data_IF_367176346450
#
_entry.id   IF_367176346450
#
_cell.length_a   1.000
_cell.length_b   1.000
_cell.length_c   1.000
_cell.angle_alpha   90.00
_cell.angle_beta   90.00
_cell.angle_gamma   90.00
#
_symmetry.space_group_name_H-M   'P 1'
#
loop_
_entity.id
_entity.type
_entity.pdbx_description
1 polymer ?
#
# COMPACT_ATOMS: atom_id res chain seq x y z
N UNK A 1 -25.95 22.44 17.91
CA UNK A 1 -24.19 21.93 18.69
C UNK A 1 -24.08 20.83 18.78
N UNK A 2 -24.72 20.19 19.43
CA UNK A 2 -24.65 18.68 19.64
C UNK A 2 -24.50 17.98 18.94
N UNK A 3 -25.69 17.99 17.56
CA UNK A 3 -25.73 17.49 16.48
C UNK A 3 -24.29 17.20 15.46
N UNK A 4 -23.88 18.56 15.80
CA UNK A 4 -22.69 19.43 14.76
C UNK A 4 -21.52 18.59 15.46
N UNK A 5 -21.46 18.47 17.37
CA UNK A 5 -20.25 17.77 17.46
C UNK A 5 -20.14 15.92 17.52
N UNK A 6 -21.71 15.72 17.11
CA UNK A 6 -21.61 14.39 16.79
C UNK A 6 -21.27 13.84 15.33
N UNK A 7 -21.47 14.84 14.19
CA UNK A 7 -21.27 14.84 12.84
C UNK A 7 -19.64 14.92 12.73
N UNK A 8 -19.23 16.07 13.70
CA UNK A 8 -17.66 16.36 14.04
C UNK A 8 -17.04 15.36 14.15
N UNK A 9 -17.21 14.60 14.71
CA UNK A 9 -16.50 13.48 15.10
C UNK A 9 -16.42 12.42 13.81
N UNK A 10 -17.44 12.57 13.41
CA UNK A 10 -17.22 11.25 12.00
C UNK A 10 -16.20 12.15 11.00
N UNK A 11 -16.86 13.40 10.52
CA UNK A 11 -16.75 14.18 9.40
C UNK A 11 -15.11 15.09 9.51
N UNK A 12 -14.97 15.51 10.78
CA UNK A 12 -13.74 16.00 11.50
C UNK A 12 -12.30 16.34 10.13
N UNK A 13 -11.96 15.02 10.09
CA UNK A 13 -11.01 14.56 8.81
C UNK A 13 -11.39 14.46 8.09
N UNK A 14 -12.61 14.62 7.61
CA UNK A 14 -13.31 14.56 5.91
C UNK A 14 -13.18 12.93 5.83
N UNK A 15 -14.30 12.65 4.67
CA UNK A 15 -14.45 11.67 4.43
C UNK A 15 -13.13 10.67 4.20
N UNK A 16 -12.44 11.37 3.76
CA UNK A 16 -10.81 10.71 2.82
C UNK A 16 -10.14 10.65 3.86
N UNK A 17 -9.82 9.64 4.64
CA UNK A 17 -8.41 10.18 5.94
C UNK A 17 -7.82 8.39 6.15
N UNK A 18 -6.54 8.20 6.74
CA UNK A 18 -6.00 7.28 6.31
C UNK A 18 -5.08 7.56 8.11
N UNK A 19 -5.42 6.01 8.83
CA UNK A 19 -4.17 5.99 9.66
C UNK A 19 -3.08 5.46 9.46
N UNK A 20 -1.87 6.73 9.79
CA UNK A 20 -0.51 6.03 9.69
C UNK A 20 -0.13 5.55 11.43
N UNK A 21 0.67 4.49 11.05
CA UNK A 21 1.38 3.98 12.14
C UNK A 21 2.78 4.64 12.88
N UNK A 22 2.61 5.08 13.85
CA UNK A 22 4.08 5.79 14.14
C UNK A 22 5.40 5.08 13.47
N UNK A 23 5.26 3.63 13.96
CA UNK A 23 6.50 2.56 13.88
C UNK A 23 6.41 2.25 12.67
N UNK A 24 5.64 1.72 12.07
CA UNK A 24 5.90 1.32 10.59
C UNK A 24 6.52 3.06 9.56
N UNK A 25 5.81 4.01 10.03
CA UNK A 25 6.74 4.72 9.12
C UNK A 25 8.22 4.89 9.50
N UNK A 26 8.68 5.04 10.91
CA UNK A 26 9.97 4.98 11.49
C UNK A 26 10.99 3.81 10.66
N UNK A 27 9.95 2.34 10.46
CA UNK A 27 10.42 1.69 10.09
C UNK A 27 11.05 2.18 8.78
N UNK A 28 9.89 2.69 8.00
CA UNK A 28 10.57 2.75 6.92
C UNK A 28 11.41 3.50 6.31
N UNK A 29 11.51 4.81 7.26
CA UNK A 29 12.71 5.72 7.26
C UNK A 29 13.45 5.39 7.59
N UNK A 30 13.98 3.94 8.21
CA UNK A 30 15.27 3.17 8.48
C UNK A 30 15.78 2.54 7.21
N UNK A 31 15.05 1.94 6.47
CA UNK A 31 15.50 1.55 5.66
C UNK A 31 16.38 2.29 4.37
N UNK A 32 17.24 1.75 4.16
CA UNK A 32 18.63 2.25 3.50
C UNK A 32 17.80 2.15 2.12
N UNK A 33 17.35 1.37 1.40
CA UNK A 33 16.48 1.06 0.27
C UNK A 33 15.57 2.14 -0.34
N UNK A 34 15.30 2.93 0.87
CA UNK A 34 13.90 3.70 0.68
C UNK A 34 14.98 5.15 -0.64
N UNK A 35 14.10 5.19 -1.89
CA UNK A 35 14.95 6.07 -2.45
C UNK A 35 13.91 7.54 -2.39
N UNK A 36 14.03 8.42 -3.15
CA UNK A 36 12.98 9.95 -2.89
C UNK A 36 11.79 9.27 -4.23
N UNK A 37 11.83 9.00 -5.44
CA UNK A 37 10.96 7.97 -5.92
C UNK A 37 10.30 7.07 -5.50
N UNK A 38 10.63 6.32 -4.35
CA UNK A 38 9.52 5.22 -3.33
C UNK A 38 8.95 5.74 -2.36
N UNK A 39 9.66 6.93 -1.88
CA UNK A 39 8.48 7.88 -1.31
C UNK A 39 7.52 8.64 -1.65
N UNK A 40 8.02 8.89 -2.72
CA UNK A 40 6.73 9.95 -3.45
C UNK A 40 5.55 9.33 -4.22
N UNK A 41 6.24 8.00 -4.65
CA UNK A 41 4.89 6.85 -5.34
C UNK A 41 4.39 6.64 -4.17
N UNK A 42 5.29 6.19 -3.01
CA UNK A 42 4.14 5.62 -1.61
C UNK A 42 3.37 6.61 -1.05
N UNK A 43 3.84 8.43 -1.42
CA UNK A 43 2.78 8.96 -0.48
C UNK A 43 1.65 8.90 -1.59
N UNK A 44 1.46 8.79 -2.83
CA UNK A 44 0.64 9.08 -3.71
C UNK A 44 -0.25 7.53 -3.64
N UNK A 45 0.12 6.78 -3.41
CA UNK A 45 -0.29 5.08 -3.14
C UNK A 45 -1.34 5.17 -2.00
N UNK A 46 -0.94 6.17 -0.68
CA UNK A 46 -1.55 6.06 0.60
C UNK A 46 -2.62 7.43 0.31
N UNK A 47 -2.51 7.86 -0.80
CA UNK A 47 -3.52 9.09 -1.08
C UNK A 47 -4.70 8.57 -1.57
N UNK A 48 -4.42 7.25 -2.45
CA UNK A 48 -5.58 6.37 -3.05
C UNK A 48 -5.89 5.09 -2.70
N UNK A 49 -5.29 4.93 -1.30
CA UNK A 49 -5.63 3.93 -0.44
C UNK A 49 -7.21 3.24 -0.72
N UNK A 50 -7.50 2.61 -0.91
CA UNK A 50 -8.84 1.85 -0.52
C UNK A 50 -9.18 1.08 0.75
N UNK A 51 -10.12 0.75 0.86
CA UNK A 51 -11.00 0.00 2.34
C UNK A 51 -9.86 -1.49 2.21
N UNK A 52 -9.65 -1.77 3.80
CA UNK A 52 -9.02 -3.02 3.75
C UNK A 52 -7.53 -3.08 2.89
N UNK A 53 -7.20 -1.70 2.46
CA UNK A 53 -5.58 -1.47 1.94
C UNK A 53 -5.59 -1.84 0.33
N UNK A 54 -7.02 -2.33 -0.71
CA UNK A 54 -6.42 -2.61 -1.79
C UNK A 54 -5.52 -1.29 -2.10
N UNK A 55 -5.13 -0.84 -3.08
CA UNK A 55 -4.35 -0.15 -4.46
C UNK A 55 -5.24 -0.50 -5.53
N UNK A 56 -5.82 0.28 -6.36
CA UNK A 56 -7.05 0.00 -7.43
C UNK A 56 -5.99 1.17 -8.27
N UNK A 57 -4.91 1.79 -8.52
CA UNK A 57 -4.48 2.26 -9.23
C UNK A 57 -3.46 1.37 -9.97
N UNK A 58 -3.14 1.57 -11.70
CA UNK A 58 -2.01 1.06 -12.24
C UNK A 58 -0.82 1.98 -12.42
N UNK A 59 0.08 1.44 -12.88
CA UNK A 59 1.43 2.42 -12.59
C UNK A 59 1.07 3.08 -13.99
N UNK A 60 0.40 3.23 -14.73
CA UNK A 60 0.00 4.08 -15.83
C UNK A 60 0.03 5.48 -14.93
N UNK A 61 -1.33 5.28 -14.70
CA UNK A 61 -2.10 6.56 -13.81
C UNK A 61 -0.87 6.74 -13.06
N UNK A 62 0.06 6.15 -12.30
CA UNK A 62 0.91 6.44 -11.38
C UNK A 62 1.82 7.75 -11.99
N UNK A 63 2.71 7.50 -12.89
CA UNK A 63 3.09 8.16 -14.06
C UNK A 63 2.33 9.17 -14.71
N UNK A 64 1.43 9.21 -15.04
CA UNK A 64 0.62 10.32 -15.28
C UNK A 64 0.57 11.65 -14.39
N UNK A 65 0.41 10.64 -13.34
CA UNK A 65 -0.56 11.73 -12.27
C UNK A 65 1.24 12.30 -11.40
N UNK A 66 1.87 11.52 -11.22
CA UNK A 66 3.76 12.29 -10.61
C UNK A 66 4.36 12.63 -11.41
N UNK A 67 4.40 13.08 -12.96
CA UNK A 67 5.08 13.13 -14.12
C UNK A 67 5.87 12.76 -14.07
N UNK A 68 6.24 11.18 -13.86
CA UNK A 68 7.02 10.37 -13.87
C UNK A 68 7.35 9.63 -15.40
N UNK A 69 8.66 9.24 -15.30
CA UNK A 69 8.98 8.05 -16.48
C UNK A 69 8.13 6.31 -15.85
N UNK A 70 7.30 5.94 -17.04
CA UNK A 70 7.09 4.38 -16.48
C UNK A 70 7.95 3.60 -15.93
N UNK A 71 9.34 3.51 -16.19
CA UNK A 71 10.23 2.80 -16.56
C UNK A 71 10.61 3.18 -14.63
N UNK A 72 10.72 4.79 -13.98
CA UNK A 72 10.71 5.13 -12.93
C UNK A 72 9.82 4.38 -11.77
N UNK A 73 8.39 4.29 -11.79
CA UNK A 73 7.29 3.78 -11.47
C UNK A 73 7.50 2.43 -11.51
N UNK A 74 7.56 1.81 -12.58
CA UNK A 74 7.85 0.41 -12.59
C UNK A 74 8.91 0.36 -11.58
N UNK A 75 9.85 0.76 -11.55
CA UNK A 75 11.54 0.36 -10.45
C UNK A 75 10.98 0.95 -9.02
N UNK A 76 10.39 1.63 -8.80
CA UNK A 76 9.77 2.30 -7.39
C UNK A 76 8.96 1.16 -7.12
N UNK A 77 7.91 1.00 -7.84
CA UNK A 77 6.56 -0.06 -7.15
C UNK A 77 7.93 -1.20 -6.70
N UNK A 78 8.51 -1.74 -7.39
CA UNK A 78 9.49 -3.46 -7.58
C UNK A 78 10.39 -2.88 -6.29
N UNK A 79 10.85 -1.80 -5.92
CA UNK A 79 11.37 -1.26 -4.55
C UNK A 79 10.71 -1.72 -3.42
N UNK A 80 9.63 -0.96 -3.76
CA UNK A 80 8.58 -0.59 -2.46
C UNK A 80 7.59 -2.49 -2.07
N UNK A 81 8.26 -3.34 -3.35
CA UNK A 81 7.67 -4.98 -3.17
C UNK A 81 8.42 -5.37 -1.98
N UNK A 82 9.69 -5.06 -3.03
CA UNK A 82 10.97 -5.87 -2.01
C UNK A 82 11.22 -5.18 -0.51
N UNK A 83 10.69 -4.24 -0.04
CA UNK A 83 10.74 -4.02 0.94
C UNK A 83 9.51 -4.35 1.74
N UNK A 84 9.02 -4.60 1.50
CA UNK A 84 7.48 -5.32 2.06
C UNK A 84 6.54 -4.16 2.21
N UNK A 85 6.98 -2.66 1.99
CA UNK A 85 5.86 -1.52 1.74
C UNK A 85 4.54 -2.20 1.26
N UNK A 86 4.79 -2.48 0.14
CA UNK A 86 3.06 -3.08 -1.05
C UNK A 86 3.90 -4.93 -0.77
N UNK A 87 2.30 -5.54 -1.03
CA UNK A 87 2.42 -6.94 -1.71
C UNK A 87 1.98 -6.91 -2.70
N UNK A 88 2.10 -7.77 -3.97
CA UNK A 88 1.37 -7.87 -5.43
C UNK A 88 0.52 -8.49 -4.45
N UNK A 89 -0.20 -8.66 -5.40
CA UNK A 89 -2.43 -9.14 -5.42
C UNK A 89 -2.55 -9.71 -6.01
N UNK A 90 -3.75 -10.33 -6.59
CA UNK A 90 -4.51 -11.46 -7.65
C UNK A 90 -4.47 -10.15 -8.82
N UNK A 91 -4.04 -10.63 -9.90
CA UNK A 91 -4.29 -9.74 -11.51
C UNK A 91 -5.58 -9.73 -11.29
N UNK A 92 -6.11 -8.10 -12.19
CA UNK A 92 -7.42 -7.38 -12.27
C UNK A 92 -7.06 -7.44 -14.05
N UNK A 93 -7.58 -8.62 -14.50
CA UNK A 93 -7.36 -8.49 -16.02
C UNK A 93 -5.82 -8.57 -16.14
N UNK A 94 -5.69 -7.34 -16.82
CA UNK A 94 -3.88 -7.95 -17.23
C UNK A 94 -2.94 -6.93 -16.84
N UNK A 95 -3.59 -6.45 -15.60
CA UNK A 95 -3.19 -5.83 -14.36
C UNK A 95 -2.57 -5.99 -13.23
N UNK A 96 -1.40 -5.73 -12.54
CA UNK A 96 -1.52 -6.29 -11.17
C UNK A 96 -2.04 -5.57 -10.25
N UNK A 97 -2.50 -6.61 -9.15
CA UNK A 97 -2.77 -5.24 -8.16
C UNK A 97 -2.49 -5.25 -7.06
N UNK A 98 -2.38 -4.24 -5.92
CA UNK A 98 -1.20 -4.35 -4.98
C UNK A 98 -2.22 -3.96 -3.67
N UNK A 99 -1.48 -4.54 -2.46
CA UNK A 99 -2.26 -4.13 -1.05
C UNK A 99 -0.53 -3.59 -0.11
N UNK A 100 -1.60 -2.40 0.71
CA UNK A 100 -0.46 -1.67 1.28
C UNK A 100 -0.32 -2.67 2.41
N UNK A 101 0.84 -2.58 2.82
CA UNK A 101 1.29 -3.13 4.43
C UNK A 101 0.37 -2.16 5.45
N UNK A 102 -0.50 -3.07 5.92
CA UNK A 102 -1.20 -2.80 7.17
C UNK A 102 -0.75 -1.99 8.34
N UNK A 103 0.88 -2.15 8.79
CA UNK A 103 1.11 -2.05 9.58
C UNK A 103 2.04 -0.80 9.30
N UNK A 104 1.77 -0.29 8.31
CA UNK A 104 2.73 1.16 8.13
C UNK A 104 1.33 2.21 7.96
N UNK A 105 -0.12 2.00 7.37
CA UNK A 105 -0.50 2.46 7.28
C UNK A 105 -2.20 1.72 7.04
N UNK A 106 -3.47 2.00 7.11
CA UNK A 106 -4.83 1.21 7.24
C UNK A 106 -5.99 2.30 7.10
N UNK A 107 -6.25 2.24 5.94
CA UNK A 107 -7.87 2.81 6.25
C UNK A 107 -9.17 2.12 6.34
N UNK A 108 -9.74 2.87 6.97
CA UNK A 108 -11.00 2.00 8.07
C UNK A 108 -10.36 1.92 9.28
N UNK A 109 -11.32 1.20 9.89
CA UNK A 109 -11.54 0.70 11.59
C UNK A 109 -11.86 -0.27 11.32
N UNK A 110 -12.37 -0.95 10.75
CA UNK A 110 -12.44 -2.32 10.79
C UNK A 110 -11.36 -3.38 9.74
N UNK A 111 -11.49 -4.48 9.99
CA UNK A 111 -10.86 -5.66 9.28
C UNK A 111 -9.37 -5.39 9.79
N UNK A 112 -8.73 -4.61 10.28
CA UNK A 112 -7.35 -4.73 10.74
C UNK A 112 -6.71 -6.05 10.75
N UNK A 113 -7.38 -6.90 11.79
CA UNK A 113 -6.25 -7.58 11.89
C UNK A 113 -6.28 -8.75 10.44
N UNK A 114 -7.38 -8.84 9.97
CA UNK A 114 -8.08 -9.98 8.81
C UNK A 114 -7.05 -8.99 8.02
N UNK A 115 -6.75 -7.80 7.52
CA UNK A 115 -5.57 -7.43 6.23
C UNK A 115 -4.61 -7.53 6.50
N UNK A 116 -3.69 -7.36 8.41
CA UNK A 116 -2.70 -7.86 8.21
C UNK A 116 -2.50 -9.84 7.78
N UNK A 117 -3.34 -10.67 8.33
CA UNK A 117 -3.09 -12.02 7.99
C UNK A 117 -3.60 -12.16 6.54
N UNK A 118 -4.24 -11.56 5.53
CA UNK A 118 -4.34 -11.81 4.08
C UNK A 118 -2.56 -10.74 3.29
N UNK A 119 -2.40 -10.11 4.00
CA UNK A 119 -1.16 -9.33 3.56
C UNK A 119 -0.44 -10.19 3.78
N UNK A 120 0.27 -10.59 4.76
CA UNK A 120 1.06 -11.65 5.07
C UNK A 120 0.82 -13.44 4.26
N UNK A 121 -0.01 -13.50 3.97
CA UNK A 121 -0.22 -14.51 3.53
C UNK A 121 0.20 -13.74 1.77
N UNK A 122 0.19 -12.52 1.21
CA UNK A 122 0.58 -12.32 -0.32
C UNK A 122 1.90 -13.10 -0.15
N UNK A 123 2.24 -11.81 0.97
CA UNK A 123 4.08 -12.09 1.34
C UNK A 123 5.23 -13.51 1.27
N UNK A 124 3.97 -14.37 1.87
CA UNK A 124 4.61 -16.14 1.79
C UNK A 124 4.41 -16.07 0.43
N UNK A 125 3.23 -15.86 -0.18
CA UNK A 125 2.95 -16.59 -1.81
C UNK A 125 4.12 -16.13 -3.15
N UNK A 126 4.24 -14.99 -2.22
CA UNK A 126 5.74 -14.42 -3.55
C UNK A 126 7.34 -15.47 -2.68
N UNK A 127 7.49 -15.14 -1.65
CA UNK A 127 8.68 -15.71 -1.43
C UNK A 127 8.40 -17.12 -1.76
N UNK A 128 7.22 -18.07 -1.92
CA UNK A 128 7.69 -19.51 -1.98
C UNK A 128 7.90 -19.53 -3.78
N UNK A 129 7.25 -18.68 -4.31
CA UNK A 129 7.16 -18.94 -5.87
C UNK A 129 8.38 -19.00 -6.23
N UNK A 130 9.72 -17.52 -5.36
CA UNK A 130 10.98 -17.08 -5.50
C UNK A 130 11.74 -17.70 -5.16
N UNK A 131 11.54 -18.37 -4.17
CA UNK A 131 12.18 -19.63 -3.36
C UNK A 131 12.65 -20.83 -4.35
N UNK A 132 11.40 -21.02 -4.21
CA UNK A 132 10.89 -22.53 -4.45
C UNK A 132 10.21 -23.07 -6.02
N UNK A 133 10.69 -21.83 -6.85
CA UNK A 133 9.48 -22.99 -7.79
C UNK A 133 9.28 -24.32 -8.11
N UNK A 134 9.75 -25.02 -7.90
CA UNK A 134 9.76 -26.06 -7.98
C UNK A 134 8.80 -27.40 -7.28
N UNK A 135 9.02 -26.69 -6.39
CA UNK A 135 8.53 -27.19 -4.91
C UNK A 135 6.60 -26.98 -5.44
N UNK A 136 6.57 -26.05 -5.79
CA UNK A 136 4.75 -25.83 -6.41
C UNK A 136 4.61 -27.23 -6.96
N UNK A 137 5.39 -27.51 -8.11
CA UNK A 137 5.30 -28.47 -9.06
C UNK A 137 5.23 -29.65 -8.48
#
# INVERSE_FOLDING_TARGET
VKGYINRRRENRLGGHWVATFQDGLAWMAKQEGMTGEQWRVFAYLVSRLDFDNYLKVSQKDIAEELRMQKSHVSRAMKGLVDLNVIAVGPMAGRSKTYRLNPRIAHRGAKNFKQTIIEFDELKKRKQGDEKNPLIIV
#
